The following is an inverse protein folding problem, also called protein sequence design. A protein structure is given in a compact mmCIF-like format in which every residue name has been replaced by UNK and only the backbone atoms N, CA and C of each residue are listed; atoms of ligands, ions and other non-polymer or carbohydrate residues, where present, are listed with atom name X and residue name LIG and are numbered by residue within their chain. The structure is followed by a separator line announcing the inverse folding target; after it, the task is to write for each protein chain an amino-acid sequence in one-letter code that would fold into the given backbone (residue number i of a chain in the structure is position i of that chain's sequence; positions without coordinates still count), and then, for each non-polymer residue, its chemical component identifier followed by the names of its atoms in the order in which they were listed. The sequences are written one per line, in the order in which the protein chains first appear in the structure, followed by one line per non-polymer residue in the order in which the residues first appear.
data_IF_460157195233
#
_entry.id   IF_460157195233
#
_cell.length_a   1.000
_cell.length_b   1.000
_cell.length_c   1.000
_cell.angle_alpha   90.00
_cell.angle_beta   90.00
_cell.angle_gamma   90.00
#
_symmetry.space_group_name_H-M   'P 1'
#
loop_
_entity.id
_entity.type
_entity.pdbx_description
1 polymer ?
#
# COMPACT_ATOMS: atom_id res chain seq x y z
N UNK A 1 -62.55 28.30 -3.59
CA UNK A 1 -61.09 28.93 -4.68
C UNK A 1 -60.06 29.64 -4.43
N UNK A 2 -58.93 29.79 -3.69
CA UNK A 2 -57.77 30.57 -2.98
C UNK A 2 -57.26 29.31 -2.07
N UNK A 3 -56.49 28.55 -1.94
CA UNK A 3 -54.77 29.01 -2.13
C UNK A 3 -54.17 28.76 -0.34
N UNK A 4 -53.59 26.88 -0.84
CA UNK A 4 -52.43 26.82 0.11
C UNK A 4 -51.31 27.61 0.20
N UNK A 5 -50.51 28.35 1.01
CA UNK A 5 -49.57 29.21 1.26
C UNK A 5 -48.86 27.76 1.25
N UNK A 6 -47.90 27.58 0.45
CA UNK A 6 -46.72 26.54 0.79
C UNK A 6 -45.28 27.56 1.42
N UNK A 7 -44.97 27.09 2.38
CA UNK A 7 -43.61 27.87 3.11
C UNK A 7 -42.53 26.82 2.79
N UNK A 8 -41.75 27.08 2.32
CA UNK A 8 -40.38 26.50 1.07
C UNK A 8 -39.19 26.89 2.59
N UNK A 9 -39.15 26.16 3.18
CA UNK A 9 -37.26 26.37 3.97
C UNK A 9 -36.54 26.27 2.73
N UNK A 10 -35.52 27.28 2.45
CA UNK A 10 -34.53 27.28 1.70
C UNK A 10 -33.48 26.76 3.03
N UNK A 11 -32.73 25.36 2.63
CA UNK A 11 -31.66 24.79 3.54
C UNK A 11 -30.88 25.58 2.35
N UNK A 12 -29.77 26.40 3.32
CA UNK A 12 -28.61 26.66 2.72
C UNK A 12 -27.33 25.60 3.08
N UNK A 13 -27.59 24.68 2.22
CA UNK A 13 -26.31 23.82 1.77
C UNK A 13 -25.28 24.31 1.40
N UNK A 14 -23.92 24.79 2.03
CA UNK A 14 -22.67 25.26 2.05
C UNK A 14 -22.15 24.27 1.32
N UNK A 15 -22.12 23.95 -0.17
CA UNK A 15 -20.96 23.36 -0.78
C UNK A 15 -20.11 24.25 -1.36
N UNK A 16 -18.66 23.88 -0.47
CA UNK A 16 -17.37 24.04 -1.20
C UNK A 16 -17.32 23.05 -2.07
N UNK A 17 -17.58 23.08 -3.33
CA UNK A 17 -17.07 22.09 -4.32
C UNK A 17 -15.52 22.73 -4.60
N UNK A 18 -14.88 21.81 -4.63
CA UNK A 18 -13.29 21.56 -5.51
C UNK A 18 -12.63 20.13 -5.65
N UNK A 19 -13.15 19.16 -5.66
CA UNK A 19 -12.30 18.52 -6.51
C UNK A 19 -13.52 17.05 -6.97
N UNK A 20 -13.37 16.81 -8.56
CA UNK A 20 -14.02 15.21 -8.88
C UNK A 20 -12.69 14.71 -9.08
N UNK A 21 -11.55 14.59 -8.68
CA UNK A 21 -10.26 13.71 -8.16
C UNK A 21 -10.71 12.53 -7.96
N UNK A 22 -10.17 11.64 -8.53
CA UNK A 22 -10.14 10.17 -8.09
C UNK A 22 -10.08 9.67 -6.16
N UNK A 23 -11.00 9.29 -6.00
CA UNK A 23 -11.29 9.81 -4.21
C UNK A 23 -10.22 8.43 -3.86
N UNK A 24 -9.09 7.35 -4.67
CA UNK A 24 -8.48 7.16 -4.27
C UNK A 24 -7.28 7.40 -4.15
N UNK A 25 -7.16 9.03 -4.84
CA UNK A 25 -6.02 9.74 -4.89
C UNK A 25 -5.61 10.56 -3.61
N UNK A 26 -7.04 10.96 -2.88
CA UNK A 26 -7.17 11.84 -1.88
C UNK A 26 -6.79 10.67 -0.88
N UNK A 27 -7.22 9.21 -0.66
CA UNK A 27 -7.18 8.68 0.35
C UNK A 27 -5.85 8.01 0.00
N UNK A 28 -5.10 8.11 -0.65
CA UNK A 28 -3.49 7.73 -1.34
C UNK A 28 -2.94 8.73 -0.81
N UNK A 29 -3.20 10.22 -0.03
CA UNK A 29 -2.43 11.20 -0.19
C UNK A 29 -2.24 11.10 1.31
N UNK A 30 -3.78 10.86 1.99
CA UNK A 30 -3.74 10.78 3.57
C UNK A 30 -3.08 9.93 3.75
N UNK A 31 -3.02 8.45 3.43
CA UNK A 31 -1.80 7.35 4.11
C UNK A 31 -0.50 8.10 3.99
N UNK A 32 -0.31 8.61 2.76
CA UNK A 32 1.69 8.58 2.37
C UNK A 32 2.00 9.66 3.13
N UNK A 33 1.15 10.93 3.68
CA UNK A 33 1.60 11.67 4.37
C UNK A 33 1.49 11.60 5.90
N UNK A 34 0.78 10.37 6.22
CA UNK A 34 0.74 9.85 7.60
C UNK A 34 2.15 8.80 7.78
N UNK A 35 2.03 8.31 7.09
CA UNK A 35 2.90 7.17 6.67
C UNK A 35 4.75 7.69 6.68
N UNK A 36 4.65 8.58 6.52
CA UNK A 36 6.34 9.64 5.78
C UNK A 36 6.42 10.94 7.56
N UNK A 37 5.30 11.06 7.91
CA UNK A 37 5.44 11.49 8.96
C UNK A 37 5.79 10.34 10.52
N UNK A 38 4.67 9.44 10.96
CA UNK A 38 5.26 8.50 11.93
C UNK A 38 6.24 7.25 11.58
N UNK A 39 6.41 7.10 10.22
CA UNK A 39 6.78 5.61 9.50
C UNK A 39 8.53 6.74 9.37
N UNK A 40 8.98 6.98 9.89
CA UNK A 40 10.54 7.71 9.20
C UNK A 40 11.98 7.14 9.93
N UNK A 41 12.88 7.42 9.36
CA UNK A 41 14.29 6.50 9.64
C UNK A 41 14.30 5.42 9.27
N UNK A 42 14.87 4.75 10.51
CA UNK A 42 14.64 3.17 10.58
C UNK A 42 13.66 2.30 10.63
N UNK A 43 12.43 3.14 10.10
CA UNK A 43 11.37 2.16 10.45
C UNK A 43 10.46 2.60 9.43
N UNK A 44 11.53 3.50 7.86
CA UNK A 44 10.70 4.22 7.13
C UNK A 44 9.92 2.68 6.17
N UNK A 45 8.56 3.29 6.06
CA UNK A 45 8.19 1.77 5.16
C UNK A 45 8.14 1.46 3.07
N UNK A 46 9.01 3.32 3.08
CA UNK A 46 8.88 3.97 1.75
C UNK A 46 10.23 4.77 1.79
N UNK A 47 10.78 4.36 0.64
CA UNK A 47 11.87 5.47 0.56
C UNK A 47 12.30 6.72 -0.17
N UNK A 48 10.79 6.86 -0.66
CA UNK A 48 10.46 8.77 -0.98
C UNK A 48 8.73 8.37 -1.36
N UNK A 49 8.12 9.49 -1.08
CA UNK A 49 6.33 9.63 -1.05
C UNK A 49 5.83 9.16 -2.91
N UNK A 50 6.54 9.27 -3.58
CA UNK A 50 6.38 8.45 -4.71
C UNK A 50 6.45 7.51 -5.03
N UNK A 51 7.08 6.69 -4.04
CA UNK A 51 6.90 5.55 -4.11
C UNK A 51 5.93 4.51 -3.25
N UNK A 52 5.49 5.67 -2.16
CA UNK A 52 4.52 5.33 -1.51
C UNK A 52 3.30 5.49 -2.29
N UNK A 53 2.52 6.63 -2.97
CA UNK A 53 1.88 6.84 -3.89
C UNK A 53 1.56 5.63 -5.03
N UNK A 54 2.61 5.22 -5.79
CA UNK A 54 2.65 4.60 -6.83
C UNK A 54 1.95 3.37 -6.46
N UNK A 55 2.60 2.50 -5.45
CA UNK A 55 2.24 1.16 -4.43
C UNK A 55 1.00 1.46 -4.14
N UNK A 56 0.40 2.94 -3.34
CA UNK A 56 -1.16 2.86 -2.91
C UNK A 56 -2.07 2.66 -3.96
N UNK A 57 -1.80 3.42 -5.20
CA UNK A 57 -2.73 3.20 -6.34
C UNK A 57 -2.79 1.87 -6.99
N UNK A 58 -2.15 0.69 -6.64
CA UNK A 58 -2.19 -0.35 -6.95
C UNK A 58 -2.98 -1.49 -5.73
N UNK A 59 -3.02 -0.67 -4.54
CA UNK A 59 -4.16 -1.37 -3.61
C UNK A 59 -5.50 -1.16 -3.54
N UNK A 60 -6.46 -2.31 -2.72
CA UNK A 60 -7.35 -2.25 -2.82
C UNK A 60 -7.53 -0.72 -1.42
N UNK A 61 -8.46 0.46 -1.89
CA UNK A 61 -8.89 1.08 -1.21
C UNK A 61 -9.22 1.10 0.24
N UNK A 62 -10.58 -0.32 0.06
CA UNK A 62 -10.78 -0.77 1.29
C UNK A 62 -11.94 0.14 2.08
N UNK A 63 -12.54 0.25 2.74
CA UNK A 63 -13.69 1.24 3.86
C UNK A 63 -12.96 1.72 4.81
N UNK A 64 -12.90 3.01 4.45
CA UNK A 64 -12.66 3.66 6.27
C UNK A 64 -13.07 3.86 7.35
N UNK A 65 -14.30 3.57 7.27
CA UNK A 65 -15.63 2.63 8.30
C UNK A 65 -15.15 1.44 8.79
N UNK A 66 -14.51 0.59 7.97
CA UNK A 66 -14.23 -0.84 8.27
C UNK A 66 -12.65 -1.02 7.92
N UNK A 67 -11.78 -0.76 8.32
CA UNK A 67 -10.11 -0.43 8.48
C UNK A 67 -10.05 -1.81 8.23
N UNK A 68 -10.16 -2.94 7.25
CA UNK A 68 -9.45 -4.47 7.53
C UNK A 68 -9.00 -4.85 6.18
N UNK A 69 -8.49 -6.04 6.06
CA UNK A 69 -7.99 -6.54 5.34
C UNK A 69 -6.76 -5.78 4.74
N UNK A 70 -6.13 -6.62 3.09
CA UNK A 70 -5.19 -5.96 2.50
C UNK A 70 -5.48 -4.61 1.87
N UNK A 71 -5.62 -3.66 2.21
CA UNK A 71 -6.82 -2.17 2.09
C UNK A 71 -5.86 -1.07 2.28
N UNK A 72 -5.81 -0.02 1.81
CA UNK A 72 -5.51 1.23 2.13
C UNK A 72 -5.85 1.82 3.08
N UNK A 73 -7.03 1.31 3.59
CA UNK A 73 -8.25 2.05 4.92
C UNK A 73 -7.13 1.33 6.10
N UNK A 74 -7.13 -0.25 5.96
CA UNK A 74 -6.20 -0.52 7.21
C UNK A 74 -4.68 0.46 7.43
N UNK A 75 -4.46 0.24 6.40
CA UNK A 75 -2.85 1.00 6.54
C UNK A 75 -2.70 2.21 6.55
N UNK A 76 -3.76 3.33 6.39
CA UNK A 76 -3.99 4.39 7.36
C UNK A 76 -4.21 4.37 8.20
N UNK A 77 -5.24 3.57 9.23
CA UNK A 77 -5.40 3.14 10.56
C UNK A 77 -4.01 2.96 11.12
N UNK A 78 -3.41 2.24 10.52
CA UNK A 78 -1.86 1.68 11.23
C UNK A 78 -1.00 2.70 11.06
N UNK A 79 -0.86 3.05 10.44
CA UNK A 79 -0.66 5.11 10.17
C UNK A 79 -0.25 5.76 11.12
N UNK A 80 -1.51 6.10 10.90
CA UNK A 80 -1.85 6.97 12.52
C UNK A 80 -1.31 6.44 13.67
N UNK A 81 -1.58 5.12 13.85
CA UNK A 81 -1.42 4.45 15.26
C UNK A 81 -0.44 4.80 15.45
N UNK A 82 0.94 4.65 14.84
CA UNK A 82 2.54 4.82 14.57
C UNK A 82 3.20 6.19 15.23
N UNK A 83 1.75 7.37 15.28
CA UNK A 83 2.47 8.16 16.28
C UNK A 83 2.58 7.98 17.86
N UNK A 84 1.71 7.17 18.05
CA UNK A 84 1.71 6.09 19.54
C UNK A 84 2.39 5.09 19.25
N UNK A 85 3.08 4.29 18.51
CA UNK A 85 3.35 2.63 18.20
C UNK A 85 4.22 2.78 17.20
N UNK A 86 5.29 3.00 17.03
CA UNK A 86 5.85 2.90 15.59
C UNK A 86 6.37 1.52 15.42
N UNK A 87 6.47 0.45 16.11
CA UNK A 87 6.21 -0.88 15.85
C UNK A 87 4.75 -1.47 15.53
N UNK A 88 3.60 -0.71 15.06
CA UNK A 88 2.94 -0.68 13.42
C UNK A 88 3.70 -0.16 12.51
N UNK A 89 4.48 0.45 12.20
CA UNK A 89 4.82 0.48 10.81
C UNK A 89 4.84 -0.29 9.99
N UNK A 90 5.50 -1.68 10.03
CA UNK A 90 5.41 -2.75 9.32
C UNK A 90 4.14 -3.20 8.82
N UNK A 91 2.90 -3.09 10.05
CA UNK A 91 1.50 -2.86 9.29
C UNK A 91 0.97 -1.98 8.45
N UNK A 92 1.72 -0.53 8.63
CA UNK A 92 1.13 0.29 7.83
C UNK A 92 1.68 0.05 6.47
N UNK A 93 2.96 -0.07 6.66
CA UNK A 93 3.94 -0.58 5.17
C UNK A 93 3.53 -1.85 4.26
N UNK A 94 3.97 -1.69 3.16
CA UNK A 94 3.64 -1.98 1.97
C UNK A 94 3.25 -3.81 2.05
N UNK A 95 3.78 -4.64 3.23
CA UNK A 95 4.07 -6.24 3.67
C UNK A 95 2.43 -6.09 4.69
N UNK A 96 1.90 -5.50 5.70
CA UNK A 96 0.82 -5.60 6.03
C UNK A 96 0.98 -5.94 7.28
N UNK A 97 2.00 -7.13 7.20
CA UNK A 97 2.51 -7.46 8.66
C UNK A 97 1.35 -8.34 9.13
N UNK A 98 0.34 -9.08 8.57
CA UNK A 98 -0.82 -9.63 9.47
C UNK A 98 -1.84 -9.69 9.82
N UNK A 99 -1.77 -8.06 10.10
CA UNK A 99 -3.15 -7.03 10.97
C UNK A 99 -3.79 -6.60 9.24
N UNK A 100 -3.48 -6.05 8.13
CA UNK A 100 -3.62 -5.52 7.10
C UNK A 100 -3.41 -6.57 5.57
N UNK A 101 -3.70 -7.63 5.87
CA UNK A 101 -3.29 -8.60 5.50
C UNK A 101 -2.07 -9.56 5.62
N UNK A 102 -1.88 -10.47 5.16
CA UNK A 102 -0.59 -11.18 5.36
C UNK A 102 0.55 -10.96 4.58
N UNK A 103 1.87 -11.09 5.05
CA UNK A 103 2.99 -10.80 3.89
C UNK A 103 2.71 -11.16 2.74
N UNK A 104 2.59 -12.34 2.63
CA UNK A 104 2.29 -13.43 0.99
C UNK A 104 1.07 -12.18 0.04
N UNK A 105 -0.26 -12.53 1.00
CA UNK A 105 -1.43 -11.92 0.26
C UNK A 105 -0.77 -10.71 0.06
N UNK A 106 -0.52 -9.84 0.67
CA UNK A 106 0.11 -8.02 -0.20
C UNK A 106 0.98 -8.07 -0.82
N UNK A 107 1.84 -8.97 -0.81
CA UNK A 107 3.46 -9.16 -1.81
C UNK A 107 2.81 -9.76 -3.00
N UNK A 108 1.88 -10.72 -2.90
CA UNK A 108 1.28 -11.07 -4.32
C UNK A 108 0.39 -10.41 -5.22
N UNK A 109 -1.05 -9.54 -4.57
CA UNK A 109 -1.54 -8.81 -4.73
C UNK A 109 -0.62 -7.75 -5.65
N UNK A 110 -0.15 -6.83 -4.90
CA UNK A 110 0.82 -6.21 -5.80
C UNK A 110 1.86 -6.28 -6.85
N UNK A 111 2.07 -7.51 -6.37
CA UNK A 111 3.17 -8.45 -7.90
C UNK A 111 2.34 -8.84 -9.15
N UNK A 112 1.09 -8.81 -9.09
CA UNK A 112 -0.06 -9.05 -9.81
C UNK A 112 -0.90 -7.57 -10.87
N UNK A 113 -0.42 -6.69 -9.77
CA UNK A 113 -0.98 -5.41 -10.41
C UNK A 113 0.39 -4.39 -11.18
N UNK A 114 1.58 -4.90 -10.39
CA UNK A 114 2.36 -4.15 -10.99
C UNK A 114 3.45 -4.57 -12.18
N UNK A 115 3.21 -5.65 -11.93
CA UNK A 115 4.13 -6.88 -12.70
C UNK A 115 3.97 -7.81 -13.67
N UNK A 116 3.10 -6.79 -14.67
CA UNK A 116 2.62 -7.87 -16.05
C UNK A 116 2.79 -7.64 -17.09
N UNK A 117 2.74 -9.00 -17.97
CA UNK A 117 3.26 -8.91 -19.29
C UNK A 117 4.49 -9.86 -19.37
N UNK A 118 5.23 -9.12 -20.06
CA UNK A 118 6.62 -9.48 -20.22
C UNK A 118 7.17 -9.27 -18.77
N UNK A 119 6.92 -8.62 -18.22
CA UNK A 119 7.44 -8.06 -16.46
C UNK A 119 7.00 -9.12 -15.34
N UNK A 120 5.81 -10.06 -15.60
CA UNK A 120 5.23 -11.36 -14.85
C UNK A 120 6.42 -11.74 -14.01
N UNK A 121 6.60 -11.87 -13.03
CA UNK A 121 7.49 -12.05 -12.10
C UNK A 121 6.87 -13.77 -11.77
N UNK A 122 5.72 -14.14 -11.62
CA UNK A 122 4.91 -15.45 -11.19
C UNK A 122 3.99 -16.01 -12.39
N UNK A 123 3.92 -17.42 -12.33
CA UNK A 123 2.57 -17.83 -13.47
C UNK A 123 1.52 -17.29 -12.72
N UNK A 124 1.14 -17.73 -11.58
CA UNK A 124 -0.09 -17.28 -11.43
C UNK A 124 -0.07 -16.74 -9.90
N UNK A 125 -1.34 -16.60 -8.62
CA UNK A 125 -1.24 -16.50 -8.07
C UNK A 125 -0.84 -17.09 -6.87
N UNK A 126 -0.93 -18.30 -7.26
CA UNK A 126 -1.02 -19.83 -6.64
C UNK A 126 0.78 -19.75 -6.36
N UNK A 127 1.34 -20.13 -7.90
CA UNK A 127 2.93 -19.80 -7.70
C UNK A 127 3.59 -18.82 -7.36
N UNK A 128 2.86 -17.48 -6.88
CA UNK A 128 3.82 -16.66 -6.16
C UNK A 128 3.02 -16.67 -4.67
N UNK A 129 2.16 -17.11 -4.23
CA UNK A 129 2.34 -17.24 -2.72
C UNK A 129 3.01 -18.25 -2.21
N UNK A 130 3.32 -19.92 -3.02
CA UNK A 130 3.88 -20.99 -2.93
C UNK A 130 5.48 -19.97 -2.76
N UNK A 131 5.66 -19.01 -3.45
CA UNK A 131 7.30 -18.89 -3.96
C UNK A 131 7.31 -18.32 -2.40
N UNK A 132 6.22 -17.15 -2.21
CA UNK A 132 6.46 -16.04 -0.75
C UNK A 132 6.79 -17.04 0.28
N UNK A 133 6.12 -18.26 0.67
CA UNK A 133 5.95 -18.56 1.64
C UNK A 133 7.38 -19.47 2.15
N UNK A 134 8.70 -19.20 0.93
CA UNK A 134 9.92 -19.96 0.83
C UNK A 134 11.06 -18.85 1.29
N UNK A 135 10.31 -17.70 1.18
CA UNK A 135 11.85 -16.56 1.51
C UNK A 135 11.77 -16.92 2.73
N UNK A 136 13.26 -16.39 3.22
CA UNK A 136 13.33 -16.06 4.54
C UNK A 136 12.93 -14.89 4.82
N UNK A 137 12.22 -14.71 5.52
CA UNK A 137 12.02 -13.60 6.69
C UNK A 137 12.75 -12.77 7.35
N UNK A 138 13.30 -11.74 7.30
CA UNK A 138 14.06 -10.77 8.22
C UNK A 138 13.26 -9.64 8.98
N UNK A 139 12.42 -9.86 9.47
CA UNK A 139 11.60 -8.39 9.90
C UNK A 139 12.59 -7.65 11.18
N UNK A 140 11.84 -6.44 11.48
CA UNK A 140 10.98 -5.49 10.78
C UNK A 140 11.46 -5.20 9.33
N UNK A 141 10.41 -4.84 8.53
CA UNK A 141 10.89 -4.65 7.18
C UNK A 141 10.98 -2.88 7.50
N UNK A 142 12.25 -2.79 6.71
CA UNK A 142 12.57 -0.76 6.25
C UNK A 142 12.56 -0.64 4.95
N UNK A 143 12.62 0.19 4.36
CA UNK A 143 13.14 0.71 2.70
C UNK A 143 14.00 0.84 2.72
N UNK A 144 15.63 0.21 3.65
CA UNK A 144 17.04 0.68 3.47
C UNK A 144 17.37 -1.86 3.43
N UNK A 145 16.13 -2.14 3.55
CA UNK A 145 16.27 -3.62 3.07
C UNK A 145 16.49 -3.71 1.50
N UNK A 146 17.75 -3.19 0.69
CA UNK A 146 17.76 -3.48 -0.53
C UNK A 146 18.62 -4.37 -1.14
N UNK A 147 18.94 -5.94 -0.55
CA UNK A 147 19.84 -6.84 -0.66
C UNK A 147 19.50 -7.85 0.04
N UNK A 148 20.18 -9.00 -0.03
CA UNK A 148 20.22 -9.88 0.67
C UNK A 148 19.21 -11.03 0.22
N UNK A 149 19.57 -12.83 0.47
CA UNK A 149 17.98 -13.69 0.08
C UNK A 149 16.96 -13.53 1.29
N UNK A 150 16.31 -12.01 1.31
CA UNK A 150 15.36 -11.77 2.17
C UNK A 150 13.49 -11.98 1.58
N UNK A 151 12.27 -11.88 2.05
CA UNK A 151 11.21 -11.65 2.13
C UNK A 151 11.15 -9.76 1.99
N UNK A 152 12.02 -9.14 2.66
CA UNK A 152 11.72 -8.00 3.01
C UNK A 152 12.49 -7.08 1.33
N UNK A 153 13.95 -7.89 1.08
CA UNK A 153 14.37 -7.37 0.06
C UNK A 153 13.51 -7.17 -1.30
N UNK A 154 12.98 -8.31 -1.61
CA UNK A 154 11.94 -8.56 -2.83
C UNK A 154 10.57 -7.68 -2.06
N UNK A 155 10.19 -7.47 -0.87
CA UNK A 155 9.03 -6.32 -0.80
C UNK A 155 9.61 -5.07 -1.46
N UNK A 156 10.88 -4.81 -1.00
CA UNK A 156 11.36 -3.24 -1.23
C UNK A 156 11.85 -3.07 -2.64
N UNK A 157 12.26 -4.38 -3.88
CA UNK A 157 11.71 -4.27 -4.83
C UNK A 157 10.74 -3.99 -5.62
N UNK A 158 9.60 -4.59 -4.80
CA UNK A 158 8.27 -4.86 -5.55
C UNK A 158 7.77 -3.55 -5.25
N UNK A 159 8.01 -2.78 -3.96
CA UNK A 159 7.69 -1.11 -3.91
C UNK A 159 8.00 -0.09 -5.46
N UNK A 160 9.44 -0.20 -4.96
CA UNK A 160 10.62 0.04 -6.25
C UNK A 160 9.54 -0.26 -7.71
N UNK A 161 9.67 -1.33 -8.07
CA UNK A 161 8.48 -1.39 -9.25
C UNK A 161 7.29 -0.75 -9.37
N UNK A 162 6.65 -0.19 -8.19
CA UNK A 162 5.71 0.84 -8.74
C UNK A 162 6.11 1.73 -9.09
N UNK A 163 7.08 2.37 -9.40
CA UNK A 163 7.80 3.62 -10.22
C UNK A 163 8.30 3.42 -11.31
N UNK A 164 9.64 1.78 -11.35
CA UNK A 164 10.29 1.49 -12.54
C UNK A 164 9.99 0.18 -12.76
N UNK A 165 8.50 -0.88 -13.47
CA UNK A 165 8.58 -1.84 -13.18
C UNK A 165 9.45 -2.76 -14.36
N UNK A 166 9.97 -2.09 -15.38
CA UNK A 166 10.92 -2.51 -16.49
C UNK A 166 12.15 -3.16 -15.39
N UNK A 167 12.84 -2.38 -14.67
CA UNK A 167 13.86 -2.26 -13.75
C UNK A 167 13.92 -3.30 -12.59
N UNK A 168 12.54 -3.38 -11.92
CA UNK A 168 12.32 -3.67 -10.51
C UNK A 168 12.22 -5.20 -10.83
N UNK A 169 10.52 -5.32 -11.49
CA UNK A 169 10.02 -6.76 -11.38
C UNK A 169 10.72 -7.83 -11.70
N UNK A 170 12.16 -8.20 -12.06
CA UNK A 170 13.04 -8.92 -11.87
C UNK A 170 13.79 -9.17 -11.06
N UNK A 171 13.50 -8.20 -9.58
CA UNK A 171 14.06 -8.87 -8.21
C UNK A 171 13.52 -9.89 -7.58
N UNK A 172 12.01 -9.85 -7.99
CA UNK A 172 11.53 -9.88 -7.03
C UNK A 172 11.01 -11.42 -6.59
N UNK A 173 11.06 -12.33 -7.59
CA UNK A 173 11.22 -13.53 -7.98
C UNK A 173 11.92 -14.86 -7.36
N UNK A 174 12.22 -15.94 -6.95
CA UNK A 174 12.70 -16.56 -6.32
C UNK A 174 14.08 -17.02 -6.75
N UNK A 175 14.52 -16.68 -8.04
CA UNK A 175 15.78 -16.49 -8.57
C UNK A 175 15.91 -15.23 -8.99
N UNK A 176 16.20 -14.27 -7.87
CA UNK A 176 16.58 -12.91 -8.32
C UNK A 176 18.20 -12.76 -8.00
N UNK A 177 18.41 -11.72 -9.39
CA UNK A 177 19.99 -11.27 -9.41
C UNK A 177 20.04 -10.34 -8.59
N UNK A 178 19.18 -9.89 -7.59
CA UNK A 178 19.63 -8.70 -6.46
C UNK A 178 19.28 -9.23 -5.07
N UNK A 179 18.28 -10.24 -4.75
CA UNK A 179 17.54 -10.47 -3.76
C UNK A 179 18.32 -12.10 -3.36
N UNK A 180 19.52 -12.13 -3.21
CA UNK A 180 20.60 -13.03 -3.20
C UNK A 180 21.59 -13.13 -1.60
N UNK A 181 21.67 -14.34 -1.55
CA UNK A 181 23.50 -14.44 -0.84
C UNK A 181 25.19 -14.19 -1.19
#
# INVERSE_FOLDING_TARGET
MRRALSAALLALASACGGDTGDPQEGECEDYCDLVAEHCAGTVAQYPDRGSCLATCAAMDPGDPEDPTGDTVACRTFAAAAAELDSSTCPTAGPGGYGRCGTPCEAFCGLAEELCTGDLTAYADSAACLSACAAFVPAPPFDASDTGGDSFECRLYHLTAASVDPNLHCGHIGPVSPTCFD
#
